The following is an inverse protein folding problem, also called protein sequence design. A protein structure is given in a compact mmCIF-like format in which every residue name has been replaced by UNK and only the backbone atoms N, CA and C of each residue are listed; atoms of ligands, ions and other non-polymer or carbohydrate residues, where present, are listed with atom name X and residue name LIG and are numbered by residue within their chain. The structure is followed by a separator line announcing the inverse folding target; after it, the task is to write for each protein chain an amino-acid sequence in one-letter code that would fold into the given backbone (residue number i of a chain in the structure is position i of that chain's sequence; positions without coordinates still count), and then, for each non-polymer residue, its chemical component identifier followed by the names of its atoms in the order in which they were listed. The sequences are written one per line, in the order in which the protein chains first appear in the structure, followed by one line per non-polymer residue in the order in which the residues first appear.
data_IF_730781633214
#
_entry.id   IF_730781633214
#
_cell.length_a   1.000
_cell.length_b   1.000
_cell.length_c   1.000
_cell.angle_alpha   90.00
_cell.angle_beta   90.00
_cell.angle_gamma   90.00
#
_symmetry.space_group_name_H-M   'P 1'
#
loop_
_entity.id
_entity.type
_entity.pdbx_description
1 polymer ?
#
# COMPACT_ATOMS: atom_id res chain seq x y z
N UNK A 1 62.16 39.75 17.32
CA UNK A 1 60.18 38.93 17.46
C UNK A 1 59.92 38.50 18.94
N UNK A 2 59.05 39.47 18.89
CA UNK A 2 58.61 39.43 20.63
C UNK A 2 57.10 38.54 20.57
N UNK A 3 56.33 36.78 20.71
CA UNK A 3 55.61 36.36 21.22
C UNK A 3 54.87 37.27 22.06
N UNK A 4 53.55 37.10 21.87
CA UNK A 4 52.72 37.66 23.05
C UNK A 4 52.13 37.07 23.58
N UNK A 5 52.25 37.29 25.29
CA UNK A 5 51.85 36.45 26.28
C UNK A 5 50.76 35.90 26.32
N UNK A 6 50.37 35.05 27.05
CA UNK A 6 49.24 34.60 27.48
C UNK A 6 47.99 35.46 27.95
N UNK A 7 48.24 36.40 28.59
CA UNK A 7 47.30 37.11 29.37
C UNK A 7 46.03 38.01 27.76
N UNK A 8 47.01 37.99 27.09
CA UNK A 8 45.82 38.80 25.75
C UNK A 8 45.35 37.94 25.05
N UNK A 9 45.38 36.35 25.34
CA UNK A 9 44.09 35.61 24.88
C UNK A 9 43.06 35.48 25.94
N UNK A 10 42.91 35.79 26.42
CA UNK A 10 41.56 35.69 27.74
C UNK A 10 41.01 36.89 27.43
N UNK A 11 40.83 38.21 26.49
CA UNK A 11 40.07 39.04 26.58
C UNK A 11 39.04 39.49 25.66
N UNK A 12 39.13 38.40 24.60
CA UNK A 12 38.39 38.39 23.51
C UNK A 12 37.15 37.10 23.17
N UNK A 13 37.04 36.49 24.91
CA UNK A 13 35.77 35.50 24.54
C UNK A 13 34.67 35.97 25.25
N UNK A 14 34.51 36.75 25.06
CA UNK A 14 32.78 37.74 25.55
C UNK A 14 32.34 37.98 24.69
N UNK A 15 32.26 37.54 23.43
CA UNK A 15 30.95 38.25 22.53
C UNK A 15 29.65 37.16 22.59
N UNK A 16 29.06 37.38 23.34
CA UNK A 16 27.25 36.87 23.85
C UNK A 16 26.91 36.98 22.43
N UNK A 17 27.50 35.37 21.55
CA UNK A 17 26.57 34.89 19.95
C UNK A 17 25.21 34.87 20.52
N UNK A 18 24.34 35.89 20.52
CA UNK A 18 22.76 36.16 20.51
C UNK A 18 22.09 34.98 19.69
N UNK A 19 21.96 33.23 19.38
CA UNK A 19 21.25 32.76 18.76
C UNK A 19 19.73 33.08 18.36
N UNK A 20 19.81 33.43 17.18
CA UNK A 20 18.18 33.94 16.76
C UNK A 20 17.53 32.37 17.29
N UNK A 21 16.90 32.57 18.33
CA UNK A 21 15.50 31.36 18.12
C UNK A 21 15.03 31.77 17.12
N UNK A 22 14.78 31.16 16.01
CA UNK A 22 14.74 30.55 15.00
C UNK A 22 12.52 29.91 15.77
N UNK A 23 11.66 30.71 15.22
CA UNK A 23 10.69 30.31 16.39
C UNK A 23 10.20 29.04 15.16
N UNK A 24 9.96 27.93 15.92
CA UNK A 24 9.44 26.48 15.86
C UNK A 24 8.43 26.57 15.22
N UNK A 25 7.81 27.53 14.35
CA UNK A 25 6.50 27.07 13.97
C UNK A 25 5.71 25.81 13.54
N UNK A 26 5.09 26.11 15.13
CA UNK A 26 4.70 24.55 14.86
C UNK A 26 3.86 24.16 13.56
N UNK A 27 4.15 23.35 12.60
CA UNK A 27 3.70 23.32 11.44
C UNK A 27 2.47 22.64 11.75
N UNK A 28 1.47 23.21 11.56
CA UNK A 28 0.11 22.43 11.51
C UNK A 28 0.45 21.24 10.94
N UNK A 29 -0.52 20.16 11.50
CA UNK A 29 -0.12 18.76 10.52
C UNK A 29 -1.23 18.94 9.43
N UNK A 30 -0.27 19.72 8.44
CA UNK A 30 -1.56 19.59 7.36
C UNK A 30 -1.55 18.47 6.29
N UNK A 31 -2.73 18.03 6.99
CA UNK A 31 -3.31 16.96 5.71
C UNK A 31 -2.37 16.22 4.78
N UNK A 32 -1.98 15.27 3.91
CA UNK A 32 -1.60 15.00 2.69
C UNK A 32 -2.82 15.41 1.51
N UNK A 33 -2.32 16.19 1.04
CA UNK A 33 -2.95 16.76 -0.23
C UNK A 33 -3.34 15.91 -1.70
N UNK A 34 -4.58 15.73 -2.04
CA UNK A 34 -4.30 14.80 -4.01
C UNK A 34 -2.84 14.71 -4.03
N UNK A 35 -2.44 13.40 -4.87
CA UNK A 35 -1.30 13.74 -5.51
C UNK A 35 -1.29 14.21 -6.78
N UNK A 36 -0.40 15.10 -6.43
CA UNK A 36 -0.13 16.39 -7.88
C UNK A 36 -0.19 15.54 -9.46
N UNK A 37 -1.02 15.27 -10.00
CA UNK A 37 -1.21 14.95 -11.02
C UNK A 37 -1.15 15.59 -12.26
N UNK A 38 -0.61 15.79 -13.07
CA UNK A 38 -0.94 16.94 -14.53
C UNK A 38 -0.83 16.55 -15.50
N UNK A 39 -0.06 14.94 -15.77
CA UNK A 39 -0.12 14.19 -16.97
C UNK A 39 -0.98 13.35 -17.02
N UNK A 40 -2.24 13.27 -18.49
CA UNK A 40 -3.39 11.89 -18.22
C UNK A 40 -3.14 10.48 -17.58
N UNK A 41 -3.95 9.71 -17.62
CA UNK A 41 -3.74 8.60 -16.64
C UNK A 41 -3.07 7.30 -17.93
N UNK A 42 -1.68 6.99 -17.16
CA UNK A 42 -1.15 5.81 -17.85
C UNK A 42 -1.09 4.49 -16.91
N UNK A 43 -1.89 3.51 -17.18
CA UNK A 43 -2.75 2.53 -17.02
C UNK A 43 -1.75 0.94 -17.31
N UNK A 44 -0.79 0.30 -16.59
CA UNK A 44 -0.18 -1.24 -16.67
C UNK A 44 -1.23 -2.03 -15.48
N UNK A 45 -1.21 -3.08 -16.82
CA UNK A 45 -2.31 -4.33 -16.22
C UNK A 45 -1.17 -4.93 -15.16
N UNK A 46 -1.64 -5.39 -14.32
CA UNK A 46 -1.16 -6.43 -12.57
C UNK A 46 -1.62 -7.55 -12.33
N UNK A 47 -1.57 -8.43 -12.18
CA UNK A 47 -2.49 -9.48 -11.66
C UNK A 47 -1.59 -9.66 -9.61
N UNK A 48 -2.89 -9.94 -8.87
CA UNK A 48 -2.89 -10.04 -7.41
C UNK A 48 -2.21 -11.80 -7.38
N UNK A 49 -1.38 -12.06 -6.99
CA UNK A 49 -1.57 -13.48 -6.26
C UNK A 49 -2.53 -14.10 -5.51
N UNK A 50 -2.98 -13.22 -4.74
CA UNK A 50 -4.38 -13.47 -3.94
C UNK A 50 -5.81 -14.23 -4.77
N UNK A 51 -5.50 -13.48 -6.62
CA UNK A 51 -6.58 -14.58 -6.90
C UNK A 51 -6.32 -15.50 -7.20
N UNK A 52 -5.25 -16.33 -6.87
CA UNK A 52 -5.30 -18.28 -6.92
C UNK A 52 -5.21 -18.53 -5.61
N UNK A 53 -5.35 -17.76 -4.18
CA UNK A 53 -5.71 -18.57 -3.33
C UNK A 53 -5.77 -19.64 -2.85
N UNK A 54 -6.62 -20.29 -3.73
CA UNK A 54 -7.08 -21.58 -3.53
C UNK A 54 -6.26 -22.25 -3.88
N UNK A 55 -5.19 -22.18 -4.82
CA UNK A 55 -3.91 -22.87 -5.35
C UNK A 55 -2.98 -22.69 -4.29
N UNK A 56 -2.21 -21.35 -4.42
CA UNK A 56 -1.44 -21.10 -3.55
C UNK A 56 -1.16 -21.93 -2.22
N UNK A 57 -2.69 -21.42 -1.54
CA UNK A 57 -2.71 -22.18 -0.26
C UNK A 57 -3.37 -23.73 -0.05
N UNK A 58 -3.70 -24.41 -0.87
CA UNK A 58 -3.74 -25.83 -0.92
C UNK A 58 -2.39 -26.40 -0.08
N UNK A 59 -2.78 -27.62 0.59
CA UNK A 59 -2.06 -28.48 1.35
C UNK A 59 -1.80 -29.93 -0.01
N UNK A 60 -1.24 -29.96 -0.48
CA UNK A 60 0.07 -29.38 -0.83
C UNK A 60 -0.20 -27.93 -1.82
N UNK A 61 0.79 -27.19 -1.64
CA UNK A 61 -0.17 -25.96 -2.97
C UNK A 61 0.09 -26.67 -4.67
N UNK A 62 -0.90 -26.29 -4.99
CA UNK A 62 -1.11 -26.75 -6.50
C UNK A 62 -0.47 -25.71 -7.67
N UNK A 63 0.05 -24.65 -6.70
CA UNK A 63 0.69 -23.91 -7.44
C UNK A 63 1.81 -22.83 -6.50
N UNK A 64 3.04 -22.29 -7.16
CA UNK A 64 3.82 -21.82 -6.45
C UNK A 64 4.23 -20.23 -6.76
N UNK A 65 4.66 -19.56 -6.20
CA UNK A 65 4.48 -18.14 -6.69
C UNK A 65 5.52 -18.14 -8.21
N UNK A 66 6.79 -18.93 -8.32
CA UNK A 66 6.85 -18.93 -9.36
C UNK A 66 6.44 -19.29 -11.05
N UNK A 67 5.45 -20.46 -10.64
CA UNK A 67 4.42 -20.65 -11.10
C UNK A 67 3.38 -19.92 -11.52
N UNK A 68 3.21 -19.05 -10.72
CA UNK A 68 2.11 -17.82 -10.57
C UNK A 68 2.75 -16.53 -11.75
N UNK A 69 4.02 -16.16 -11.62
CA UNK A 69 4.39 -15.54 -12.59
C UNK A 69 4.72 -16.12 -13.51
N UNK A 70 4.51 -17.31 -13.83
CA UNK A 70 4.60 -17.80 -15.44
C UNK A 70 3.44 -17.46 -15.88
N UNK A 71 2.12 -17.84 -15.63
CA UNK A 71 0.91 -17.74 -15.54
C UNK A 71 0.66 -16.14 -15.87
N UNK A 72 1.14 -15.02 -15.06
CA UNK A 72 1.21 -13.86 -15.97
C UNK A 72 2.02 -13.19 -16.26
N UNK A 73 3.13 -14.04 -16.81
CA UNK A 73 3.43 -13.66 -18.11
C UNK A 73 2.50 -14.13 -19.34
N UNK A 74 2.13 -15.55 -19.40
CA UNK A 74 1.96 -15.75 -20.65
C UNK A 74 0.33 -15.51 -20.76
N UNK A 75 -0.35 -14.71 -19.73
CA UNK A 75 -1.00 -13.72 -20.19
C UNK A 75 -0.71 -12.00 -20.58
N UNK A 76 -0.01 -11.92 -20.31
CA UNK A 76 1.10 -10.62 -21.49
C UNK A 76 0.84 -9.15 -20.83
N UNK A 77 0.85 -9.68 -18.68
CA UNK A 77 1.12 -8.49 -18.34
C UNK A 77 2.22 -7.86 -18.26
N UNK A 78 1.97 -6.25 -17.19
CA UNK A 78 3.27 -5.83 -16.94
C UNK A 78 3.21 -5.97 -15.72
N UNK A 79 2.81 -6.62 -14.76
CA UNK A 79 3.29 -6.70 -13.31
C UNK A 79 2.31 -7.82 -12.69
N UNK A 80 3.14 -8.35 -11.40
CA UNK A 80 2.43 -8.99 -10.92
C UNK A 80 2.07 -8.14 -9.13
N UNK A 81 1.62 -8.93 -8.62
CA UNK A 81 1.47 -8.54 -7.07
C UNK A 81 1.68 -9.54 -6.35
N UNK A 82 2.84 -9.73 -5.10
CA UNK A 82 2.95 -10.90 -4.76
C UNK A 82 2.43 -10.76 -3.45
N UNK A 83 1.42 -11.54 -2.78
CA UNK A 83 0.87 -11.62 -1.41
C UNK A 83 2.19 -12.31 -0.54
N UNK A 84 2.11 -12.03 0.74
CA UNK A 84 3.17 -12.42 1.65
C UNK A 84 2.32 -13.69 2.47
N UNK A 85 1.25 -14.16 2.31
CA UNK A 85 0.83 -15.28 2.87
C UNK A 85 1.24 -16.65 2.14
N UNK A 86 1.98 -16.69 0.69
CA UNK A 86 2.30 -17.74 -0.20
C UNK A 86 3.81 -17.61 -0.22
N UNK A 87 4.44 -16.99 0.63
CA UNK A 87 6.01 -16.58 0.75
C UNK A 87 6.06 -17.81 1.70
N UNK A 88 7.66 -18.73 1.51
CA UNK A 88 8.04 -19.57 2.67
C UNK A 88 7.83 -18.78 4.24
N UNK A 89 6.91 -19.39 4.76
CA UNK A 89 7.42 -18.68 6.46
C UNK A 89 8.80 -18.11 6.99
N UNK A 90 10.05 -19.11 6.66
CA UNK A 90 10.94 -18.01 7.04
C UNK A 90 11.64 -17.64 5.19
N UNK A 91 11.33 -17.04 4.93
CA UNK A 91 11.68 -16.36 3.40
C UNK A 91 12.70 -16.04 3.50
N UNK A 92 13.56 -16.34 2.62
CA UNK A 92 15.41 -15.72 2.40
C UNK A 92 15.58 -14.75 1.56
N UNK A 93 16.80 -13.83 1.79
CA UNK A 93 16.77 -12.87 0.40
C UNK A 93 16.96 -13.99 -0.83
N UNK A 94 17.70 -15.10 -0.57
CA UNK A 94 18.07 -15.51 -1.83
C UNK A 94 16.31 -15.87 -2.97
N UNK A 95 15.89 -16.39 -1.88
CA UNK A 95 14.70 -16.89 -2.96
C UNK A 95 13.82 -15.38 -3.36
N UNK A 96 13.81 -14.14 -2.38
CA UNK A 96 13.49 -13.03 -3.58
C UNK A 96 13.96 -12.74 -4.34
N UNK A 97 15.58 -12.68 -4.39
CA UNK A 97 16.02 -12.14 -5.66
C UNK A 97 15.98 -13.46 -6.67
N UNK A 98 15.82 -14.51 -6.52
CA UNK A 98 15.61 -15.20 -7.79
C UNK A 98 13.74 -15.08 -8.21
N UNK A 99 12.88 -15.45 -7.47
CA UNK A 99 11.90 -14.86 -7.50
C UNK A 99 11.55 -13.65 -8.28
N UNK A 100 12.78 -12.13 -8.05
CA UNK A 100 12.48 -10.97 -8.54
C UNK A 100 13.39 -11.02 -9.92
N UNK A 101 14.23 -11.65 -9.95
CA UNK A 101 15.04 -12.09 -11.67
C UNK A 101 14.33 -13.01 -12.50
N UNK A 102 13.34 -13.79 -11.91
CA UNK A 102 12.19 -14.71 -12.62
C UNK A 102 11.24 -13.94 -13.51
N UNK A 103 10.84 -13.20 -12.74
CA UNK A 103 9.91 -11.88 -13.19
C UNK A 103 10.40 -10.88 -14.21
N UNK A 104 11.59 -10.36 -13.92
CA UNK A 104 12.64 -9.91 -14.95
C UNK A 104 12.93 -10.24 -16.28
N UNK A 105 12.95 -11.57 -15.81
CA UNK A 105 13.19 -12.52 -17.43
C UNK A 105 12.18 -12.43 -18.13
N UNK A 106 11.68 -12.80 -17.44
CA UNK A 106 9.66 -12.68 -18.53
C UNK A 106 9.30 -11.39 -18.52
N UNK A 107 9.84 -10.20 -18.54
CA UNK A 107 9.23 -8.90 -18.76
C UNK A 107 8.16 -8.44 -17.84
N UNK A 108 8.44 -8.89 -16.34
CA UNK A 108 7.49 -8.47 -15.67
C UNK A 108 7.85 -8.18 -14.45
N UNK A 109 6.95 -6.75 -14.03
CA UNK A 109 7.31 -5.72 -12.83
C UNK A 109 6.70 -6.50 -11.66
N UNK A 110 7.64 -6.49 -10.42
CA UNK A 110 6.91 -6.73 -9.29
C UNK A 110 6.06 -5.43 -8.87
N UNK A 111 5.20 -5.43 -9.19
CA UNK A 111 4.36 -4.13 -9.22
C UNK A 111 3.72 -3.65 -7.57
N UNK A 112 3.61 -4.90 -6.61
CA UNK A 112 3.89 -4.36 -5.15
C UNK A 112 3.57 -6.01 -4.31
N UNK A 113 3.46 -5.63 -3.00
CA UNK A 113 3.28 -6.77 -2.30
C UNK A 113 2.33 -6.11 -1.34
N UNK A 114 1.81 -7.61 -0.58
CA UNK A 114 0.41 -6.90 0.64
C UNK A 114 1.11 -7.85 1.50
N UNK A 115 0.25 -7.40 3.08
CA UNK A 115 0.50 -8.00 4.30
C UNK A 115 -0.58 -7.65 5.09
N UNK A 116 -0.91 -9.03 5.83
CA UNK A 116 -1.61 -9.06 6.87
C UNK A 116 -1.54 -8.48 8.37
N UNK A 117 -1.71 -7.09 8.74
CA UNK A 117 -1.09 -6.63 9.86
C UNK A 117 -2.53 -6.18 10.56
N UNK A 118 -2.32 -5.47 11.92
CA UNK A 118 -3.03 -5.00 12.62
C UNK A 118 -2.41 -3.85 13.10
N UNK A 119 -2.64 -2.59 13.14
CA UNK A 119 -1.87 -1.49 13.57
C UNK A 119 -3.29 -1.25 14.96
N UNK A 120 -4.84 -1.57 14.95
CA UNK A 120 -5.21 -1.21 16.05
C UNK A 120 -5.23 -1.19 17.68
N UNK A 121 -3.93 -2.80 17.55
CA UNK A 121 -3.63 -3.31 18.70
C UNK A 121 -3.10 -2.12 20.03
N UNK A 122 -3.94 -2.53 21.04
CA UNK A 122 -2.90 -1.48 21.89
C UNK A 122 -1.31 -2.06 22.34
N UNK A 123 -0.81 -0.90 23.20
CA UNK A 123 0.83 -1.27 23.24
C UNK A 123 0.50 -2.68 23.92
N UNK A 124 1.75 -3.55 23.68
CA UNK A 124 2.69 -4.58 24.38
C UNK A 124 2.94 -5.55 23.03
N UNK A 125 3.06 -6.80 23.76
CA UNK A 125 3.62 -7.63 22.85
C UNK A 125 2.93 -7.74 21.58
N UNK A 126 1.56 -7.70 21.65
CA UNK A 126 0.66 -8.55 20.19
C UNK A 126 1.09 -7.17 19.13
N UNK A 127 1.01 -6.16 19.74
CA UNK A 127 1.31 -4.90 18.29
C UNK A 127 2.34 -4.70 18.10
N UNK A 128 3.64 -4.88 18.77
CA UNK A 128 5.34 -5.73 18.44
C UNK A 128 5.44 -6.09 17.70
N UNK A 129 4.74 -7.37 17.61
CA UNK A 129 4.75 -8.53 16.56
C UNK A 129 4.28 -8.12 15.23
N UNK A 130 3.35 -7.22 15.49
CA UNK A 130 2.66 -6.42 14.25
C UNK A 130 3.51 -5.38 13.34
N UNK A 131 4.14 -4.71 14.36
CA UNK A 131 5.08 -3.88 13.97
C UNK A 131 6.28 -4.26 13.33
N UNK A 132 7.23 -5.32 14.05
CA UNK A 132 8.07 -5.94 13.29
C UNK A 132 7.77 -7.39 11.91
N UNK A 133 6.49 -7.65 12.00
CA UNK A 133 6.17 -8.19 10.75
C UNK A 133 5.84 -7.00 9.48
N UNK A 134 5.43 -5.84 9.58
CA UNK A 134 5.62 -4.67 8.45
C UNK A 134 7.13 -4.37 8.32
N UNK A 135 7.67 -4.04 9.49
CA UNK A 135 9.34 -4.29 9.09
C UNK A 135 10.13 -5.39 8.48
N UNK A 136 9.64 -6.37 8.68
CA UNK A 136 10.39 -7.77 7.95
C UNK A 136 9.74 -7.40 6.00
N UNK A 137 8.37 -7.07 6.23
CA UNK A 137 7.95 -7.09 4.66
C UNK A 137 8.08 -5.68 4.03
N UNK A 138 8.65 -4.38 5.02
CA UNK A 138 9.17 -3.45 3.89
C UNK A 138 11.09 -4.00 3.45
N UNK A 139 11.43 -4.99 4.52
CA UNK A 139 12.98 -5.20 4.08
C UNK A 139 12.65 -6.69 2.40
N UNK A 140 11.28 -7.32 3.22
CA UNK A 140 10.86 -7.95 1.75
C UNK A 140 10.80 -7.51 0.36
N UNK A 141 10.46 -6.41 1.01
CA UNK A 141 9.82 -5.77 -0.61
C UNK A 141 11.07 -4.99 -1.67
N UNK A 142 11.74 -4.62 -0.69
CA UNK A 142 13.14 -3.56 -0.84
C UNK A 142 13.66 -4.71 -1.79
N UNK A 143 13.95 -6.41 -1.02
CA UNK A 143 14.82 -7.17 -2.10
C UNK A 143 14.40 -7.27 -2.87
N UNK A 144 12.54 -7.68 -3.01
CA UNK A 144 11.79 -7.48 -4.45
C UNK A 144 11.39 -6.29 -5.77
N UNK A 145 12.22 -5.63 -5.14
CA UNK A 145 11.94 -3.95 -6.13
C UNK A 145 10.36 -3.95 -5.76
N UNK A 146 9.68 -3.89 -5.24
CA UNK A 146 8.27 -4.06 -4.81
C UNK A 146 8.47 -2.52 -4.24
N UNK A 147 7.91 -1.47 -5.22
CA UNK A 147 7.64 -0.04 -5.02
C UNK A 147 6.58 0.13 -3.83
N UNK A 148 5.62 -0.83 -3.42
CA UNK A 148 4.75 -0.33 -2.61
C UNK A 148 3.91 -1.91 -1.88
N UNK A 149 3.51 -1.47 -0.56
CA UNK A 149 3.30 -2.47 0.71
C UNK A 149 1.55 -2.26 0.52
N UNK A 150 0.53 -2.96 0.59
CA UNK A 150 -0.74 -3.17 0.57
C UNK A 150 -0.86 -3.48 2.30
N UNK A 151 -0.98 -2.67 3.02
CA UNK A 151 -1.19 -2.53 4.66
C UNK A 151 -2.72 -2.94 4.94
N UNK A 152 -3.10 -3.11 5.96
CA UNK A 152 -4.51 -2.51 6.70
C UNK A 152 -4.27 -1.64 8.11
N UNK A 153 -5.14 -0.84 8.21
CA UNK A 153 -5.21 -0.34 9.60
C UNK A 153 -5.91 -1.45 10.63
N UNK A 154 -5.89 -2.78 10.54
CA UNK A 154 -6.54 -3.58 11.08
C UNK A 154 -8.15 -3.48 11.63
N UNK A 155 -8.58 -4.08 12.95
CA UNK A 155 -9.46 -4.33 13.16
C UNK A 155 -9.98 -3.67 15.02
N UNK A 156 -10.61 -3.20 15.32
CA UNK A 156 -10.97 -2.48 16.88
C UNK A 156 -11.47 -3.95 17.64
N UNK A 157 -10.74 -4.12 18.37
CA UNK A 157 -10.93 -5.37 19.51
C UNK A 157 -12.52 -5.22 20.17
N UNK A 158 -13.01 -6.44 20.50
CA UNK A 158 -14.07 -6.41 21.17
C UNK A 158 -14.00 -5.50 22.26
N UNK A 159 -15.16 -4.61 22.85
CA UNK A 159 -14.84 -4.16 23.91
C UNK A 159 -14.02 -2.69 24.05
N UNK A 160 -13.24 -2.74 22.87
CA UNK A 160 -12.10 -1.31 22.50
C UNK A 160 -12.83 -0.26 21.60
N UNK A 161 -12.50 1.44 21.81
CA UNK A 161 -13.22 2.44 22.04
C UNK A 161 -12.65 2.78 20.41
N UNK A 162 -13.43 2.43 19.39
CA UNK A 162 -12.99 3.30 18.08
C UNK A 162 -12.17 4.11 17.88
N UNK A 163 -12.30 5.13 18.72
CA UNK A 163 -11.24 6.48 18.48
C UNK A 163 -9.93 6.13 19.05
N UNK A 164 -9.68 5.28 19.82
CA UNK A 164 -8.89 4.94 20.45
C UNK A 164 -7.59 3.71 19.33
N UNK A 165 -8.29 3.05 18.70
CA UNK A 165 -7.49 2.19 17.88
C UNK A 165 -7.38 2.82 16.91
N UNK A 166 -8.40 3.93 15.82
CA UNK A 166 -7.95 4.39 15.24
C UNK A 166 -6.82 5.66 15.46
N UNK A 167 -6.34 5.87 16.32
CA UNK A 167 -5.14 6.81 16.81
C UNK A 167 -4.17 5.55 17.12
N UNK A 168 -3.90 4.68 17.34
CA UNK A 168 -3.51 3.53 17.35
C UNK A 168 -2.35 3.48 16.03
N UNK A 169 -3.58 3.12 15.19
CA UNK A 169 -3.57 2.97 13.71
C UNK A 169 -2.46 3.82 12.77
N UNK A 170 -3.12 5.24 13.16
CA UNK A 170 -1.86 6.12 13.03
C UNK A 170 -0.90 6.36 13.62
N UNK A 171 -0.55 6.05 14.69
CA UNK A 171 0.80 5.94 14.98
C UNK A 171 1.69 4.82 14.42
N UNK A 172 0.90 3.73 14.50
CA UNK A 172 1.64 2.63 14.00
C UNK A 172 1.66 2.67 12.48
N UNK A 173 1.18 3.02 11.85
CA UNK A 173 1.76 3.57 10.62
C UNK A 173 2.75 4.66 10.25
N UNK A 174 2.59 5.92 11.39
CA UNK A 174 3.38 7.01 11.12
C UNK A 174 4.48 6.01 11.76
N UNK A 175 4.99 5.35 12.69
CA UNK A 175 5.90 4.63 13.08
C UNK A 175 6.93 4.03 12.37
N UNK A 176 6.06 3.07 11.38
CA UNK A 176 6.81 2.19 9.95
C UNK A 176 7.11 3.32 9.43
N UNK A 177 6.73 4.65 8.83
CA UNK A 177 7.06 5.30 7.23
C UNK A 177 8.38 5.38 7.37
N UNK A 178 9.18 5.68 8.29
CA UNK A 178 10.70 6.59 8.21
C UNK A 178 11.50 5.30 7.88
N UNK A 179 11.16 3.66 8.49
CA UNK A 179 11.77 2.63 8.01
C UNK A 179 11.48 2.65 6.25
N UNK A 180 10.23 2.60 6.28
CA UNK A 180 10.08 2.18 4.31
C UNK A 180 10.40 3.31 3.64
N UNK A 181 10.78 4.41 4.47
CA UNK A 181 11.06 5.69 3.50
C UNK A 181 12.70 5.43 2.53
N UNK A 182 13.51 4.97 4.44
CA UNK A 182 15.36 4.90 3.96
C UNK A 182 14.53 3.21 2.68
N UNK A 183 14.14 2.56 2.61
CA UNK A 183 14.06 1.59 1.69
C UNK A 183 13.53 1.79 0.62
N UNK A 184 13.15 2.74 0.21
CA UNK A 184 12.19 3.18 -1.13
C UNK A 184 11.25 2.94 -1.24
N UNK A 185 10.30 2.04 -0.48
CA UNK A 185 8.87 1.52 -0.44
C UNK A 185 8.47 2.85 0.29
N UNK A 186 7.10 2.52 -0.82
CA UNK A 186 5.36 3.14 -0.01
C UNK A 186 4.48 1.75 0.53
N UNK A 187 4.18 2.84 1.53
CA UNK A 187 3.01 2.07 2.23
C UNK A 187 1.83 2.47 1.83
N UNK A 188 0.84 1.83 1.34
CA UNK A 188 -0.57 2.26 0.87
C UNK A 188 -1.40 1.40 1.45
N UNK A 189 -2.01 2.22 2.20
CA UNK A 189 -3.56 2.04 3.25
C UNK A 189 -4.58 1.67 2.40
N UNK A 190 -5.60 0.22 3.09
CA UNK A 190 -6.66 -0.38 1.86
C UNK A 190 -8.34 0.50 2.87
N UNK A 191 -9.09 0.18 1.77
CA UNK A 191 -10.22 0.13 2.38
C UNK A 191 -10.68 -1.14 2.75
N UNK A 192 -10.47 -1.51 3.81
CA UNK A 192 -10.56 -3.13 4.03
C UNK A 192 -11.57 -3.28 5.52
N UNK A 193 -12.94 -2.72 5.29
CA UNK A 193 -13.83 -2.65 6.24
C UNK A 193 -13.62 -1.93 7.69
N UNK A 194 -14.28 -2.21 8.88
CA UNK A 194 -13.58 -1.86 10.27
C UNK A 194 -13.86 -0.02 10.15
N UNK A 195 -12.35 0.18 10.66
CA UNK A 195 -12.41 2.08 11.01
C UNK A 195 -11.89 2.77 9.01
N UNK A 196 -11.97 1.54 8.10
CA UNK A 196 -11.34 2.30 6.83
C UNK A 196 -12.59 2.05 5.99
N UNK A 197 -14.13 0.90 6.73
CA UNK A 197 -15.44 0.51 5.78
C UNK A 197 -15.75 1.72 5.02
N UNK A 198 -15.91 3.16 5.31
CA UNK A 198 -16.51 4.21 4.28
C UNK A 198 -15.14 5.08 3.42
N UNK A 199 -15.47 6.37 3.12
CA UNK A 199 -14.58 7.05 2.48
C UNK A 199 -14.07 8.08 3.45
N UNK A 200 -15.37 8.76 4.35
CA UNK A 200 -15.06 9.45 5.28
C UNK A 200 -14.25 9.16 6.22
N UNK A 201 -13.89 7.85 6.88
CA UNK A 201 -13.34 7.30 7.85
C UNK A 201 -11.63 7.07 7.13
N UNK A 202 -11.77 6.41 5.71
CA UNK A 202 -10.09 6.55 5.75
C UNK A 202 -9.39 7.06 5.11
N UNK A 203 -10.37 8.80 5.01
CA UNK A 203 -9.66 9.68 4.83
C UNK A 203 -9.01 10.92 6.01
N UNK A 204 -10.35 10.29 7.23
CA UNK A 204 -9.61 10.78 8.38
C UNK A 204 -7.87 10.07 8.79
N UNK A 205 -7.82 9.07 8.48
CA UNK A 205 -6.78 8.13 8.56
C UNK A 205 -5.65 8.95 7.18
N UNK A 206 -5.70 9.34 6.55
CA UNK A 206 -4.99 9.66 5.39
C UNK A 206 -4.52 10.71 5.44
N UNK A 207 -5.32 11.71 6.04
CA UNK A 207 -4.83 13.43 6.16
C UNK A 207 -4.55 13.27 7.72
N UNK A 208 -4.53 12.67 8.32
CA UNK A 208 -3.84 12.93 9.50
C UNK A 208 -2.58 12.14 9.27
N UNK A 209 -2.17 11.73 8.30
CA UNK A 209 -0.43 10.84 7.99
C UNK A 209 0.19 11.84 7.25
N UNK A 210 1.11 12.31 7.48
CA UNK A 210 1.84 13.53 6.25
C UNK A 210 2.88 12.83 5.68
N UNK A 211 3.19 12.46 5.28
CA UNK A 211 5.05 11.59 4.58
C UNK A 211 4.63 10.62 3.28
N UNK A 212 5.47 11.28 2.56
CA UNK A 212 5.63 11.26 0.58
C UNK A 212 5.74 9.95 0.66
N UNK A 213 5.69 8.89 1.06
CA UNK A 213 5.76 7.39 0.61
C UNK A 213 4.65 6.92 1.75
N UNK A 214 3.42 7.60 1.48
CA UNK A 214 1.79 7.26 2.17
C UNK A 214 0.72 7.22 1.16
N UNK A 215 -0.05 6.22 1.03
CA UNK A 215 -1.11 6.29 0.39
C UNK A 215 -1.98 5.78 0.43
N UNK A 216 -3.03 5.62 -0.48
CA UNK A 216 -3.98 4.50 -0.79
C UNK A 216 -3.72 3.46 -1.62
N UNK A 217 -4.11 1.89 -0.98
CA UNK A 217 -4.23 0.76 -1.93
C UNK A 217 -5.87 1.07 -2.15
N UNK A 218 -6.29 1.40 -3.42
CA UNK A 218 -7.68 1.68 -2.97
C UNK A 218 -8.17 0.30 -4.07
N UNK A 219 -9.09 -0.74 -2.84
CA UNK A 219 -9.47 -2.00 -3.21
C UNK A 219 -11.04 -1.40 -4.03
N UNK A 220 -11.04 -1.60 -5.11
CA UNK A 220 -12.72 -1.24 -5.81
C UNK A 220 -14.24 -1.94 -5.60
N UNK A 221 -14.09 -3.63 -4.32
CA UNK A 221 -14.53 -4.17 -3.64
C UNK A 221 -15.52 -3.94 -2.35
N UNK A 222 -14.45 -3.05 -1.89
CA UNK A 222 -14.33 -3.00 -0.49
C UNK A 222 -15.08 -1.83 0.26
N UNK A 223 -15.97 -1.11 -0.58
CA UNK A 223 -16.62 -0.38 -0.35
C UNK A 223 -18.33 -1.20 -0.05
N UNK A 224 -19.07 -0.69 0.79
CA UNK A 224 -20.87 -1.19 0.65
C UNK A 224 -21.38 -0.09 0.88
N UNK A 225 -21.33 1.06 0.52
CA UNK A 225 -22.67 2.65 -0.12
C UNK A 225 -23.33 2.37 -0.39
N UNK A 226 -24.01 3.70 -0.67
CA UNK A 226 -25.38 3.21 -1.86
C UNK A 226 -24.49 3.17 -3.28
N UNK A 227 -23.77 4.36 -3.36
CA UNK A 227 -22.63 4.31 -4.60
C UNK A 227 -21.29 3.64 -4.59
N UNK A 228 -20.89 2.79 -5.09
CA UNK A 228 -19.39 2.38 -4.18
C UNK A 228 -18.36 2.97 -5.11
N UNK A 229 -19.04 3.53 -6.44
CA UNK A 229 -18.29 4.12 -7.53
C UNK A 229 -17.98 5.68 -7.05
N UNK A 230 -18.81 6.07 -6.34
CA UNK A 230 -18.72 7.62 -6.04
C UNK A 230 -17.85 7.62 -4.70
N UNK A 231 -17.80 6.71 -3.86
CA UNK A 231 -17.06 6.00 -2.91
C UNK A 231 -15.72 6.14 -3.27
N UNK A 232 -15.41 5.50 -4.49
CA UNK A 232 -14.33 5.05 -4.82
C UNK A 232 -13.31 6.98 -5.38
N UNK A 233 -14.49 7.08 -6.19
CA UNK A 233 -13.81 8.51 -6.97
C UNK A 233 -13.68 9.63 -5.85
N UNK A 234 -13.99 9.66 -4.57
CA UNK A 234 -13.63 10.06 -3.76
C UNK A 234 -11.90 9.78 -2.84
N UNK A 235 -11.46 9.10 -3.14
CA UNK A 235 -10.35 8.19 -2.59
C UNK A 235 -9.32 7.91 -4.05
N UNK A 236 -9.97 8.00 -5.40
CA UNK A 236 -8.93 7.70 -6.16
C UNK A 236 -7.70 8.47 -6.56
N UNK A 237 -7.81 10.52 -5.90
CA UNK A 237 -6.53 10.88 -5.69
C UNK A 237 -5.95 11.13 -4.86
N UNK A 238 -5.94 9.96 -4.23
CA UNK A 238 -4.64 9.83 -3.02
C UNK A 238 -4.17 8.28 -3.00
N UNK A 239 -5.30 7.03 -4.62
CA UNK A 239 -4.58 6.04 -4.37
C UNK A 239 -3.31 6.25 -5.37
N UNK A 240 -1.87 5.24 -4.70
CA UNK A 240 -0.68 4.78 -5.07
C UNK A 240 -0.55 3.32 -5.62
N UNK A 241 -1.86 2.62 -5.20
CA UNK A 241 -2.08 1.41 -5.44
C UNK A 241 -3.52 0.86 -5.89
N UNK A 242 -3.76 -0.15 -6.59
CA UNK A 242 -5.65 -0.17 -7.25
C UNK A 242 -5.17 -1.66 -7.29
N UNK A 243 -6.62 -2.26 -6.20
CA UNK A 243 -6.68 -3.57 -6.62
C UNK A 243 -8.16 -3.89 -7.30
N UNK A 244 -8.34 -4.33 -7.91
CA UNK A 244 -9.85 -4.00 -9.15
C UNK A 244 -10.61 -5.43 -8.53
N UNK A 245 -11.94 -5.62 -8.22
CA UNK A 245 -12.65 -6.92 -7.92
C UNK A 245 -13.70 -6.79 -9.07
N UNK A 246 -14.05 -7.93 -9.54
CA UNK A 246 -14.89 -8.31 -10.23
C UNK A 246 -16.27 -8.08 -9.81
N UNK A 247 -16.42 -8.16 -8.55
CA UNK A 247 -17.66 -7.93 -7.81
C UNK A 247 -17.66 -6.90 -7.06
N UNK A 248 -18.92 -6.24 -7.07
CA UNK A 248 -19.11 -5.12 -5.43
C UNK A 248 -20.56 -5.41 -4.79
N UNK A 249 -20.36 -4.19 -3.74
CA UNK A 249 -21.69 -4.62 -2.91
C UNK A 249 -22.01 -3.43 -3.05
N UNK A 250 -23.71 -3.13 -3.02
CA UNK A 250 -24.01 -1.88 -2.88
C UNK A 250 -25.20 -1.70 -1.27
N UNK A 251 -24.74 -1.23 -0.42
CA UNK A 251 -25.42 -1.18 1.23
C UNK A 251 -27.14 -1.53 0.82
N UNK A 252 -27.59 -3.14 1.51
CA UNK A 252 -28.59 -3.59 1.66
C UNK A 252 -29.12 -4.51 0.30
N UNK A 253 -27.98 -4.67 -0.16
CA UNK A 253 -27.82 -5.23 -1.68
C UNK A 253 -27.04 -6.52 -1.60
N UNK A 254 -27.23 -7.68 -1.93
CA UNK A 254 -25.78 -8.72 -2.35
C UNK A 254 -24.72 -8.54 -3.40
N UNK A 255 -24.06 -8.95 -3.31
CA UNK A 255 -23.06 -8.93 -4.14
C UNK A 255 -23.63 -8.95 -5.80
N UNK A 256 -22.84 -8.28 -6.77
CA UNK A 256 -23.13 -7.69 -7.93
C UNK A 256 -21.96 -7.55 -8.94
N UNK A 257 -22.11 -8.11 -10.31
CA UNK A 257 -20.78 -7.63 -11.30
C UNK A 257 -20.45 -6.76 -11.48
N UNK A 258 -18.89 -6.06 -11.16
CA UNK A 258 -18.64 -4.73 -11.41
C UNK A 258 -18.66 -3.95 -12.83
N UNK A 259 -19.07 -3.07 -12.92
CA UNK A 259 -18.54 -2.35 -14.03
C UNK A 259 -17.72 -1.65 -13.95
N UNK A 260 -16.57 -2.61 -14.73
CA UNK A 260 -15.44 -2.41 -14.94
C UNK A 260 -14.81 -0.92 -15.77
N UNK A 261 -15.68 -0.33 -16.80
CA UNK A 261 -15.36 0.49 -17.18
C UNK A 261 -15.80 1.65 -16.50
N UNK A 262 -16.68 1.74 -15.56
CA UNK A 262 -16.71 2.82 -14.71
C UNK A 262 -15.79 3.16 -13.60
N UNK A 263 -14.98 1.39 -13.13
CA UNK A 263 -13.56 1.68 -12.44
C UNK A 263 -12.88 2.86 -13.09
N UNK A 264 -12.52 2.02 -14.65
CA UNK A 264 -11.65 2.69 -15.05
C UNK A 264 -11.72 3.79 -15.24
N UNK A 265 -12.88 4.74 -15.60
CA UNK A 265 -13.21 5.76 -15.88
C UNK A 265 -12.89 6.66 -14.62
N UNK A 266 -13.05 6.46 -13.16
CA UNK A 266 -12.84 6.85 -12.15
C UNK A 266 -11.38 7.34 -11.78
N UNK A 267 -10.90 6.03 -12.88
CA UNK A 267 -9.35 6.44 -12.57
C UNK A 267 -8.74 7.16 -13.14
N UNK A 268 -9.23 7.29 -14.71
CA UNK A 268 -8.36 7.89 -15.50
C UNK A 268 -9.23 9.56 -15.38
N UNK A 269 -10.12 9.76 -14.36
CA UNK A 269 -10.65 11.16 -13.98
C UNK A 269 -10.02 12.04 -12.83
N UNK A 270 -9.42 11.09 -12.35
CA UNK A 270 -8.51 11.08 -11.13
C UNK A 270 -6.88 11.17 -11.33
N UNK A 271 -7.09 10.53 -12.67
CA UNK A 271 -5.56 11.14 -13.55
C UNK A 271 -4.23 9.66 -12.37
N UNK A 272 -5.09 8.93 -12.42
CA UNK A 272 -4.23 7.46 -11.53
C UNK A 272 -3.09 7.04 -12.71
N UNK A 273 -2.05 7.60 -12.53
CA UNK A 273 -0.81 6.24 -13.22
C UNK A 273 -0.42 4.84 -12.08
N UNK A 274 -0.15 4.44 -12.84
CA UNK A 274 0.21 3.01 -12.01
C UNK A 274 -0.70 1.65 -12.02
N UNK A 275 -0.50 0.69 -11.89
CA UNK A 275 -1.21 -0.35 -11.81
C UNK A 275 -2.32 -0.93 -11.48
N UNK A 276 -3.39 -1.22 -12.83
CA UNK A 276 -4.60 -1.74 -11.96
C UNK A 276 -4.50 -3.26 -11.83
N UNK A 277 -4.23 -3.49 -10.65
CA UNK A 277 -4.30 -5.12 -10.40
C UNK A 277 -5.34 -5.91 -10.52
N UNK A 278 -5.57 -6.80 -11.07
CA UNK A 278 -6.79 -7.53 -10.62
C UNK A 278 -6.55 -8.45 -9.57
N UNK A 279 -7.39 -8.57 -8.75
CA UNK A 279 -8.03 -9.20 -7.69
C UNK A 279 -9.01 -9.72 -7.35
N UNK A 280 -9.20 -11.08 -8.09
CA UNK A 280 -10.33 -11.91 -8.18
C UNK A 280 -10.50 -12.75 -7.00
N UNK A 281 -12.09 -12.60 -6.45
CA UNK A 281 -12.05 -13.19 -5.61
C UNK A 281 -13.74 -13.95 -5.46
N UNK A 282 -14.74 -14.20 -6.22
CA UNK A 282 -15.56 -14.55 -7.24
C UNK A 282 -15.63 -16.06 -6.93
N UNK A 283 -16.80 -16.94 -7.24
CA UNK A 283 -17.07 -18.32 -6.72
C UNK A 283 -16.68 -18.73 -7.85
N UNK A 284 -16.11 -18.56 -9.25
CA UNK A 284 -15.46 -19.54 -10.78
C UNK A 284 -14.02 -19.19 -10.34
N UNK A 285 -13.19 -20.20 -10.89
CA UNK A 285 -12.44 -20.92 -10.80
C UNK A 285 -11.39 -19.82 -11.36
N UNK A 286 -10.26 -19.28 -10.32
CA UNK A 286 -9.30 -18.14 -11.03
C UNK A 286 -8.98 -18.35 -12.20
N UNK A 287 -8.75 -19.60 -12.71
CA UNK A 287 -8.25 -20.01 -14.13
C UNK A 287 -8.96 -20.14 -15.32
N UNK A 288 -10.37 -19.60 -15.21
CA UNK A 288 -11.25 -19.67 -16.30
C UNK A 288 -11.75 -18.37 -15.98
N UNK A 289 -12.06 -17.75 -15.02
CA UNK A 289 -12.20 -16.38 -15.10
C UNK A 289 -11.45 -15.24 -15.14
N UNK A 290 -10.00 -15.11 -14.54
CA UNK A 290 -8.58 -13.98 -14.46
C UNK A 290 -8.49 -13.89 -15.50
N UNK A 291 -8.48 -14.85 -16.88
CA UNK A 291 -8.18 -14.57 -17.78
C UNK A 291 -8.95 -14.37 -19.26
N UNK A 292 -10.54 -13.91 -18.88
CA UNK A 292 -11.72 -13.34 -19.43
C UNK A 292 -11.80 -11.95 -18.47
N UNK A 293 -11.48 -11.47 -17.39
CA UNK A 293 -11.27 -10.34 -16.77
C UNK A 293 -9.67 -9.68 -17.44
N UNK A 294 -9.03 -10.07 -17.43
CA UNK A 294 -7.80 -9.17 -17.94
C UNK A 294 -7.91 -8.92 -19.11
N UNK A 295 -8.55 -9.80 -20.17
CA UNK A 295 -9.03 -9.17 -21.03
C UNK A 295 -9.89 -8.06 -21.52
N UNK A 296 -10.95 -8.24 -20.58
CA UNK A 296 -11.95 -6.95 -20.65
C UNK A 296 -11.16 -5.38 -20.12
N UNK A 297 -10.18 -5.74 -19.29
CA UNK A 297 -9.64 -4.64 -18.63
C UNK A 297 -8.59 -4.03 -19.53
N UNK A 298 -7.80 -5.26 -20.16
CA UNK A 298 -6.66 -4.73 -21.47
C UNK A 298 -7.75 -3.88 -22.41
N UNK A 299 -8.79 -3.86 -22.46
CA UNK A 299 -9.52 -3.49 -23.55
C UNK A 299 -10.12 -1.52 -23.35
N UNK A 300 -10.12 -1.94 -21.56
CA UNK A 300 -10.46 -0.57 -21.05
C UNK A 300 -9.07 0.08 -20.87
N UNK A 301 -8.25 -0.28 -20.34
CA UNK A 301 -7.17 0.65 -20.25
C UNK A 301 -6.01 1.06 -20.79
N UNK A 302 -6.19 0.31 -22.83
CA UNK A 302 -5.32 0.47 -23.94
C UNK A 302 -6.08 2.00 -24.60
#
# INVERSE_FOLDING_TARGET
MHLPSRRTFLKAAAAAVAVPSIPISARSARAIPPIGRTRPSHLKLSLAAYSFRDELDSKPPRMDLFEFVNFAADMGLDGVELTSYYFPADVKPDYLHRLKQHAFNLGLDISGTSVGNNFCLPAGPARDIQLALVRTWIDNAAHLDAPVIRIFAGNVAKGDEEAKAVARAIEGIKESLPYAAEKGVTLALENHGGITASPGQLLKLVKAIDAPNFGVNLDTGNFHGEDPYADLALLAPYAVNVQVKTEISRKGKGKEEADLARVVAVLRDAHYAGYVVLEYEAEETARTAVPRHLKTLRSLIS
#
